data_IF_776224293239
#
_entry.id   IF_776224293239
#
_cell.length_a   1.000
_cell.length_b   1.000
_cell.length_c   1.000
_cell.angle_alpha   90.00
_cell.angle_beta   90.00
_cell.angle_gamma   90.00
#
_symmetry.space_group_name_H-M   'P 1'
#
loop_
_entity.id
_entity.type
_entity.pdbx_description
1 polymer ?
#
# COMPACT_ATOMS: atom_id res chain seq x y z
N UNK A 1 -14.12 23.31 2.62
CA UNK A 1 -13.64 23.57 3.58
C UNK A 1 -12.86 21.68 3.69
N UNK A 2 -12.65 20.87 3.03
CA UNK A 2 -12.18 19.77 2.80
C UNK A 2 -10.97 19.16 3.84
N UNK A 3 -10.12 20.45 4.93
CA UNK A 3 -9.02 20.40 5.63
C UNK A 3 -9.43 20.00 6.82
N UNK A 4 -10.67 19.95 7.24
CA UNK A 4 -10.96 19.52 8.50
C UNK A 4 -11.11 18.22 9.13
N UNK A 5 -11.28 17.41 7.99
CA UNK A 5 -11.61 16.11 8.28
C UNK A 5 -10.08 15.50 8.30
N UNK A 6 -9.07 15.94 7.81
CA UNK A 6 -7.91 15.11 7.90
C UNK A 6 -6.82 15.73 9.29
N UNK A 7 -6.93 16.72 9.50
CA UNK A 7 -6.53 16.78 11.05
C UNK A 7 -7.01 16.71 12.59
N UNK A 8 -8.04 16.28 12.70
CA UNK A 8 -8.54 16.03 13.78
C UNK A 8 -8.56 13.90 13.70
N UNK A 9 -8.17 13.41 13.08
CA UNK A 9 -8.28 12.07 12.81
C UNK A 9 -7.03 11.34 12.67
N UNK A 10 -5.80 12.35 12.82
CA UNK A 10 -4.42 11.95 12.35
C UNK A 10 -4.42 11.10 14.08
N UNK A 11 -3.58 9.97 14.43
CA UNK A 11 -3.07 9.57 15.60
C UNK A 11 -2.37 10.28 16.39
N UNK A 12 -2.89 11.19 16.90
CA UNK A 12 -2.19 12.16 17.60
C UNK A 12 -1.30 11.58 18.92
N UNK A 13 -1.66 10.51 19.47
CA UNK A 13 -1.15 9.97 20.77
C UNK A 13 -0.57 8.39 20.26
N UNK A 14 -0.85 7.69 19.40
CA UNK A 14 -0.18 6.62 19.45
C UNK A 14 1.38 6.55 18.92
N UNK A 15 1.81 5.61 19.73
CA UNK A 15 3.03 5.48 19.61
C UNK A 15 3.22 4.65 18.10
N UNK A 16 4.81 4.37 17.94
CA UNK A 16 4.76 3.46 16.03
C UNK A 16 4.53 2.05 16.54
N UNK A 17 4.61 1.50 18.04
CA UNK A 17 4.71 0.01 18.20
C UNK A 17 3.00 0.18 17.89
N UNK A 18 1.94 0.95 18.16
CA UNK A 18 0.51 0.67 18.42
C UNK A 18 -0.30 0.69 16.67
N UNK A 19 0.50 1.86 15.92
CA UNK A 19 0.84 1.80 14.48
C UNK A 19 0.66 -0.08 13.71
N UNK A 20 2.28 -0.37 14.18
CA UNK A 20 2.27 -1.58 13.57
C UNK A 20 1.20 -2.58 14.14
N UNK A 21 1.09 -2.60 15.68
CA UNK A 21 -0.32 -3.41 16.21
C UNK A 21 -1.14 -3.41 15.85
N UNK A 22 -1.45 -2.35 14.93
CA UNK A 22 -2.93 -1.95 14.39
C UNK A 22 -3.10 -2.97 13.01
N UNK A 23 -1.92 -2.56 12.31
CA UNK A 23 -1.46 -3.43 10.91
C UNK A 23 -1.55 -4.93 11.24
N UNK A 24 -0.74 -5.43 12.15
CA UNK A 24 -0.62 -7.08 12.53
C UNK A 24 -2.13 -7.55 12.46
N UNK A 25 -3.12 -6.96 13.60
CA UNK A 25 -4.06 -7.37 13.67
C UNK A 25 -5.30 -7.07 12.31
N UNK A 26 -5.18 -6.22 11.33
CA UNK A 26 -5.97 -5.75 10.32
C UNK A 26 -5.93 -6.96 9.38
N UNK A 27 -4.35 -7.43 9.34
CA UNK A 27 -3.93 -8.41 8.46
C UNK A 27 -4.18 -9.87 9.52
N UNK A 28 -4.21 -10.01 10.34
CA UNK A 28 -4.88 -11.25 11.00
C UNK A 28 -6.51 -11.65 10.54
N UNK A 29 -7.36 -10.67 10.69
CA UNK A 29 -8.68 -10.28 10.28
C UNK A 29 -8.86 -11.06 8.71
N UNK A 30 -8.13 -10.10 7.84
CA UNK A 30 -8.31 -10.04 6.62
C UNK A 30 -7.67 -12.08 6.85
N UNK A 31 -6.23 -12.63 6.87
CA UNK A 31 -5.93 -14.03 7.01
C UNK A 31 -7.46 -14.70 7.09
N UNK A 32 -8.20 -14.42 8.09
CA UNK A 32 -9.30 -15.73 8.42
C UNK A 32 -10.09 -15.35 7.49
N UNK A 33 -10.73 -14.60 6.97
CA UNK A 33 -11.61 -14.85 6.23
C UNK A 33 -11.06 -15.08 4.84
N UNK A 34 -9.79 -14.94 4.25
CA UNK A 34 -9.50 -15.54 2.60
C UNK A 34 -9.84 -16.99 3.00
N UNK A 35 -10.06 -17.95 3.25
CA UNK A 35 -10.89 -19.40 2.93
C UNK A 35 -11.87 -19.51 2.37
N UNK A 36 -13.02 -18.41 2.85
CA UNK A 36 -14.20 -18.21 2.12
C UNK A 36 -14.45 -17.77 0.73
N UNK A 37 -13.36 -17.02 0.08
CA UNK A 37 -12.43 -15.73 -0.61
C UNK A 37 -11.97 -16.99 -2.17
N UNK A 38 -10.66 -17.66 -1.25
CA UNK A 38 -9.73 -18.73 -2.15
C UNK A 38 -9.44 -19.77 -1.54
N UNK A 39 -9.51 -20.38 -2.99
CA UNK A 39 -9.38 -21.97 -2.76
C UNK A 39 -7.63 -22.41 -2.49
N UNK A 40 -7.09 -21.61 -2.67
CA UNK A 40 -5.48 -21.38 -2.32
C UNK A 40 -4.99 -20.53 -1.79
N UNK A 41 -4.34 -20.82 -0.75
CA UNK A 41 -3.68 -20.01 0.21
C UNK A 41 -2.26 -19.91 -0.32
N UNK A 42 -1.24 -19.06 0.11
CA UNK A 42 -0.16 -19.15 0.93
C UNK A 42 0.71 -19.98 1.89
N UNK A 43 1.56 -20.76 1.71
CA UNK A 43 1.80 -21.50 3.01
C UNK A 43 2.66 -20.33 3.69
N UNK A 44 3.64 -19.32 3.03
CA UNK A 44 4.41 -18.59 4.02
C UNK A 44 3.48 -17.17 4.03
N UNK A 45 3.40 -16.75 5.82
CA UNK A 45 3.05 -16.03 5.74
C UNK A 45 3.57 -14.49 6.02
N UNK A 46 3.30 -13.46 5.78
CA UNK A 46 3.71 -12.10 5.54
C UNK A 46 3.84 -11.27 7.39
N UNK A 47 4.63 -11.12 7.46
CA UNK A 47 5.01 -10.23 8.72
C UNK A 47 4.81 -8.39 8.46
N UNK A 48 4.65 -8.04 8.97
CA UNK A 48 4.54 -6.68 9.49
C UNK A 48 5.69 -5.97 10.22
N UNK A 49 6.63 -5.36 9.56
CA UNK A 49 7.45 -4.41 9.84
C UNK A 49 7.64 -3.04 9.99
N UNK A 50 7.89 -1.99 10.63
CA UNK A 50 8.46 -0.98 10.26
C UNK A 50 10.14 -1.02 8.79
N UNK A 51 9.52 0.12 8.24
CA UNK A 51 10.44 0.12 7.26
C UNK A 51 11.71 0.46 8.07
N UNK A 52 13.27 0.20 7.43
CA UNK A 52 14.43 0.64 8.32
C UNK A 52 14.47 2.31 8.82
N UNK A 53 14.86 2.71 9.42
CA UNK A 53 15.34 3.92 10.46
C UNK A 53 15.90 4.89 8.93
N UNK A 54 16.93 4.35 8.44
CA UNK A 54 17.31 4.85 7.69
C UNK A 54 17.40 5.55 6.52
N UNK A 55 16.06 4.61 6.00
CA UNK A 55 15.69 5.02 4.94
C UNK A 55 13.98 5.20 4.94
N UNK A 56 13.17 5.30 5.79
CA UNK A 56 12.10 6.00 6.07
C UNK A 56 12.01 7.30 5.46
N UNK A 57 12.81 8.25 5.58
CA UNK A 57 12.42 9.45 4.50
C UNK A 57 12.76 9.11 3.39
N UNK A 58 13.24 8.66 2.82
CA UNK A 58 13.08 8.50 1.60
C UNK A 58 12.07 7.28 0.77
N UNK A 59 11.50 6.19 1.34
CA UNK A 59 10.73 5.42 1.39
C UNK A 59 9.25 5.79 0.96
N UNK A 60 8.58 5.03 0.49
CA UNK A 60 7.28 5.41 0.03
C UNK A 60 6.29 5.08 1.12
N UNK A 61 4.94 4.86 1.47
CA UNK A 61 4.21 5.01 2.88
C UNK A 61 4.26 3.60 3.77
N UNK A 62 4.44 2.82 2.51
CA UNK A 62 4.71 1.33 2.70
C UNK A 62 4.79 0.36 1.18
N UNK A 63 5.90 -0.54 1.77
CA UNK A 63 5.67 -1.98 0.22
C UNK A 63 5.95 -3.42 1.19
N UNK A 64 5.95 -3.64 -0.17
CA UNK A 64 5.87 -5.75 0.30
C UNK A 64 7.14 -6.38 -0.10
N UNK A 65 7.36 -7.33 0.41
CA UNK A 65 8.79 -7.78 0.09
C UNK A 65 8.45 -9.24 0.09
N UNK A 66 8.70 -9.95 -0.79
CA UNK A 66 8.62 -11.26 -0.90
C UNK A 66 9.39 -12.39 -0.02
N UNK A 67 9.17 -13.18 0.26
CA UNK A 67 10.56 -14.27 0.60
C UNK A 67 11.29 -14.93 -0.11
N UNK A 68 12.17 -15.24 0.42
CA UNK A 68 13.49 -15.64 -0.02
C UNK A 68 13.12 -17.41 -0.72
N UNK A 69 13.43 -17.40 -1.71
CA UNK A 69 13.20 -19.17 -2.27
C UNK A 69 13.54 -20.00 -1.19
N UNK A 70 14.65 -19.82 -0.80
CA UNK A 70 14.81 -21.14 0.22
C UNK A 70 13.99 -20.96 1.47
N UNK A 71 13.61 -20.15 2.28
CA UNK A 71 12.57 -19.70 2.91
C UNK A 71 13.25 -19.61 4.29
N UNK A 72 14.93 -18.95 4.02
CA UNK A 72 15.60 -18.15 5.23
C UNK A 72 15.32 -16.71 5.73
N UNK A 73 14.38 -16.08 4.69
CA UNK A 73 13.38 -14.65 4.68
C UNK A 73 12.20 -14.71 4.85
N UNK A 74 11.29 -14.46 5.72
CA UNK A 74 10.19 -14.58 5.57
C UNK A 74 9.45 -13.77 4.88
N UNK A 75 8.77 -13.67 3.78
CA UNK A 75 7.38 -12.68 3.49
C UNK A 75 7.13 -11.14 4.01
N UNK A 76 7.81 -9.88 3.97
CA UNK A 76 7.46 -8.53 4.89
C UNK A 76 6.57 -7.92 3.94
N UNK A 77 5.60 -6.87 4.70
CA UNK A 77 5.42 -5.41 4.13
C UNK A 77 5.87 -4.48 5.16
N UNK A 78 6.08 -3.81 4.76
CA UNK A 78 6.83 -2.51 5.71
C UNK A 78 6.03 -1.24 5.85
N UNK A 79 5.48 -0.70 7.02
CA UNK A 79 5.06 0.50 7.25
C UNK A 79 6.12 1.41 7.22
N UNK A 80 5.91 2.28 6.83
CA UNK A 80 6.67 3.77 6.91
C UNK A 80 6.17 4.45 7.60
N UNK A 81 7.22 4.95 9.40
CA UNK A 81 6.62 5.51 10.27
C UNK A 81 7.62 6.41 10.79
N UNK A 82 8.04 6.90 9.85
CA UNK A 82 9.00 8.40 9.88
C UNK A 82 7.98 9.62 10.32
N UNK A 83 6.69 9.88 9.96
CA UNK A 83 6.06 10.83 10.50
C UNK A 83 4.71 9.81 10.73
N UNK A 84 4.52 9.77 12.19
CA UNK A 84 3.59 9.10 12.77
C UNK A 84 2.25 10.19 12.84
N UNK A 85 2.17 11.35 12.91
CA UNK A 85 1.61 11.99 12.77
C UNK A 85 0.45 12.49 11.43
N UNK A 86 0.82 11.72 10.51
CA UNK A 86 0.84 11.89 8.85
C UNK A 86 -0.13 10.36 8.65
N UNK A 87 0.11 9.65 9.28
CA UNK A 87 -0.54 8.39 9.28
C UNK A 87 -1.72 8.41 9.68
N UNK A 88 -2.69 8.42 8.52
CA UNK A 88 -4.46 8.36 9.06
C UNK A 88 -5.06 6.49 9.36
N UNK A 89 -5.33 6.67 10.39
CA UNK A 89 -6.08 5.43 10.75
C UNK A 89 -7.30 5.19 9.70
N UNK A 90 -7.75 5.78 9.35
CA UNK A 90 -8.90 5.78 8.52
C UNK A 90 -8.55 4.76 7.02
N UNK A 91 -7.21 5.48 6.34
CA UNK A 91 -6.70 4.43 5.70
C UNK A 91 -5.63 3.19 5.74
N UNK A 92 -5.50 2.90 7.02
CA UNK A 92 -4.39 1.28 6.89
C UNK A 92 -5.22 0.62 7.17
N UNK A 93 -6.86 0.05 6.63
CA UNK A 93 -7.10 -1.27 6.22
C UNK A 93 -6.77 -1.20 4.77
N UNK A 94 -7.04 -0.22 3.86
CA UNK A 94 -7.04 0.02 2.53
C UNK A 94 -5.24 -0.52 1.58
N UNK A 95 -4.44 0.28 2.93
CA UNK A 95 -3.04 -0.29 2.42
C UNK A 95 -2.68 -1.34 2.84
N UNK A 96 -3.29 -1.82 4.05
CA UNK A 96 -3.11 -3.25 4.32
C UNK A 96 -3.25 -4.23 3.69
N UNK A 97 -4.58 -4.17 3.55
CA UNK A 97 -5.09 -5.11 2.27
C UNK A 97 -4.28 -5.01 0.33
N UNK A 98 -4.07 -4.01 0.56
CA UNK A 98 -3.14 -3.76 -1.07
C UNK A 98 -1.47 -4.32 -0.63
N UNK A 99 -0.82 -4.24 0.31
CA UNK A 99 0.33 -4.50 0.68
C UNK A 99 0.65 -6.00 0.94
N UNK A 100 -0.65 -6.47 1.98
CA UNK A 100 -0.59 -7.95 2.47
C UNK A 100 -1.70 -8.49 1.91
N UNK A 101 -2.87 -9.45 2.66
CA UNK A 101 -3.56 -10.19 2.16
C UNK A 101 -5.13 -9.13 1.91
N UNK A 102 -5.92 -9.11 0.68
CA UNK A 102 -5.68 -10.20 -0.51
C UNK A 102 -4.72 -9.77 -1.34
N UNK A 103 -3.77 -8.61 -1.31
CA UNK A 103 -2.84 -7.43 -2.76
C UNK A 103 -1.55 -8.34 -2.34
N UNK A 104 -0.75 -7.88 -2.18
CA UNK A 104 0.92 -7.89 -3.50
C UNK A 104 1.42 -9.73 -2.29
N UNK A 105 1.08 -9.80 -1.20
CA UNK A 105 1.52 -11.37 -0.40
C UNK A 105 0.60 -11.99 -1.39
N UNK A 106 -0.84 -12.23 -0.82
CA UNK A 106 -1.35 -13.53 -1.61
C UNK A 106 -0.86 -13.81 -3.64
N UNK A 107 -0.85 -12.71 -3.69
CA UNK A 107 -0.21 -12.87 -5.80
C UNK A 107 0.73 -13.61 -5.39
N UNK A 108 1.67 -12.66 -5.21
CA UNK A 108 3.38 -12.89 -5.69
C UNK A 108 3.74 -14.43 -4.63
N UNK A 109 3.43 -14.83 -3.40
CA UNK A 109 3.20 -16.15 -2.42
C UNK A 109 2.68 -17.01 -3.52
N UNK A 110 1.62 -17.19 -3.59
CA UNK A 110 1.24 -17.92 -4.31
C UNK A 110 2.32 -18.23 -5.96
N UNK A 111 2.55 -17.45 -6.86
CA UNK A 111 2.74 -17.22 -7.83
C UNK A 111 4.92 -18.21 -7.70
N UNK A 112 5.54 -17.62 -6.26
CA UNK A 112 6.21 -18.35 -5.79
C UNK A 112 6.07 -20.09 -5.38
N UNK A 113 5.37 -19.85 -5.01
CA UNK A 113 4.63 -21.17 -4.28
C UNK A 113 4.30 -22.41 -5.77
N UNK A 114 4.32 -22.05 -6.43
CA UNK A 114 3.42 -22.71 -7.90
C UNK A 114 4.87 -23.67 -8.45
N UNK A 115 4.45 -24.80 -8.37
CA UNK A 115 5.47 -25.59 -8.02
C UNK A 115 5.83 -25.60 -10.03
N UNK A 116 4.82 -25.21 -10.55
CA UNK A 116 4.50 -25.49 -12.33
C UNK A 116 5.35 -24.31 -13.20
N UNK A 117 4.98 -23.02 -12.47
CA UNK A 117 5.47 -22.05 -13.30
C UNK A 117 7.42 -22.13 -13.26
N UNK A 118 7.39 -21.43 -14.44
CA UNK A 118 9.02 -21.03 -14.78
C UNK A 118 9.71 -20.14 -13.63
N UNK A 119 11.39 -20.33 -13.82
CA UNK A 119 11.80 -19.34 -12.55
C UNK A 119 11.47 -17.87 -13.26
N UNK A 120 11.65 -17.69 -14.60
CA UNK A 120 10.97 -16.39 -15.34
C UNK A 120 9.76 -15.90 -15.13
N UNK A 121 8.52 -17.19 -15.26
CA UNK A 121 7.70 -16.03 -15.09
C UNK A 121 7.30 -16.02 -12.96
N UNK A 122 8.16 -16.88 -12.15
CA UNK A 122 8.15 -16.56 -11.10
C UNK A 122 8.69 -14.87 -10.20
N UNK A 123 10.02 -14.70 -11.03
CA UNK A 123 10.35 -13.51 -11.04
C UNK A 123 11.22 -12.59 -12.37
N UNK A 124 11.16 -13.12 -13.30
CA UNK A 124 11.58 -12.16 -14.58
C UNK A 124 10.81 -11.58 -15.22
N UNK A 125 9.05 -11.87 -15.15
CA UNK A 125 8.27 -11.11 -15.85
C UNK A 125 7.38 -10.43 -14.43
N UNK A 126 7.51 -9.45 -14.15
CA UNK A 126 6.53 -8.29 -13.51
C UNK A 126 6.42 -6.97 -14.43
N UNK A 127 5.16 -7.02 -14.34
CA UNK A 127 4.08 -5.21 -14.85
C UNK A 127 3.64 -4.55 -13.80
N UNK A 128 3.85 -3.77 -13.27
CA UNK A 128 3.64 -2.36 -12.33
C UNK A 128 1.71 -2.78 -13.00
N UNK A 129 1.65 -2.91 -14.04
CA UNK A 129 0.03 -3.23 -14.46
C UNK A 129 -0.19 -3.92 -13.67
N UNK A 130 0.24 -5.17 -13.86
CA UNK A 130 -0.35 -6.71 -12.98
C UNK A 130 -0.03 -6.42 -11.68
N UNK A 131 0.89 -5.96 -11.13
CA UNK A 131 1.05 -6.18 -9.66
C UNK A 131 -0.17 -4.82 -9.01
N UNK A 132 0.04 -4.00 -9.67
CA UNK A 132 -0.55 -3.39 -8.86
C UNK A 132 -2.40 -3.21 -8.84
N UNK A 133 -2.41 -3.45 -10.20
CA UNK A 133 -3.68 -4.00 -10.75
C UNK A 133 -4.57 -4.66 -9.80
N UNK A 134 -3.87 -6.04 -9.61
CA UNK A 134 -4.18 -6.93 -8.36
C UNK A 134 -4.27 -6.41 -7.12
N UNK A 135 -3.16 -5.50 -6.48
CA UNK A 135 -3.63 -5.05 -5.57
C UNK A 135 -4.84 -3.64 -5.37
N UNK A 136 -5.10 -3.24 -6.21
CA UNK A 136 -6.08 -2.32 -6.02
C UNK A 136 -7.01 -3.07 -5.96
N UNK A 137 -7.56 -4.71 -7.02
CA UNK A 137 -8.54 -5.39 -6.87
C UNK A 137 -8.81 -5.78 -5.62
N UNK A 138 -7.71 -6.22 -5.20
CA UNK A 138 -7.86 -7.18 -3.53
C UNK A 138 -8.62 -5.87 -2.53
N UNK A 139 -7.95 -4.18 -2.48
CA UNK A 139 -8.62 -3.34 -1.96
C UNK A 139 -10.40 -3.90 -2.03
N UNK A 140 -10.77 -3.63 -3.66
CA UNK A 140 -12.28 -3.42 -3.61
C UNK A 140 -12.65 -4.71 -3.30
N UNK A 141 -12.03 -5.57 -3.20
CA UNK A 141 -12.72 -7.23 -2.60
C UNK A 141 -12.47 -7.18 -1.20
N UNK A 142 -11.87 -6.61 -0.82
CA UNK A 142 -11.72 -6.46 1.26
C UNK A 142 -13.34 -5.44 1.78
N UNK A 143 -13.19 -4.49 0.46
CA UNK A 143 -14.74 -3.27 0.72
C UNK A 143 -15.91 -4.23 0.50
N UNK A 144 -15.92 -5.31 -0.59
CA UNK A 144 -17.33 -6.65 -1.24
C UNK A 144 -17.29 -6.96 0.00
N UNK A 145 -16.12 -7.69 0.76
CA UNK A 145 -16.12 -8.78 1.25
C UNK A 145 -16.74 -8.27 2.81
N UNK A 146 -17.13 -7.11 3.14
CA UNK A 146 -17.80 -6.25 4.42
C UNK A 146 -15.93 -6.16 5.23
N UNK A 147 -14.53 -6.04 4.93
CA UNK A 147 -13.84 -6.21 5.80
C UNK A 147 -13.98 -4.52 6.67
N UNK A 148 -14.00 -3.39 5.76
CA UNK A 148 -14.20 -2.36 6.91
C UNK A 148 -15.31 -1.67 7.63
N UNK A 149 -14.87 -1.40 8.52
CA UNK A 149 -15.77 -1.72 10.16
C UNK A 149 -16.52 -0.58 10.35
N UNK A 150 -16.52 0.85 9.57
CA UNK A 150 -17.00 1.50 9.65
C UNK A 150 -16.78 2.71 8.81
N UNK A 151 -17.66 3.45 8.65
CA UNK A 151 -17.67 5.22 7.23
C UNK A 151 -16.52 5.49 7.07
N UNK A 152 -15.75 5.98 7.97
CA UNK A 152 -14.52 6.60 8.27
C UNK A 152 -13.39 5.21 7.41
N UNK A 153 -13.56 3.68 7.09
CA UNK A 153 -12.41 2.77 6.56
C UNK A 153 -13.05 3.07 5.66
N UNK A 154 -14.52 3.52 4.39
CA UNK A 154 -15.22 2.97 3.41
C UNK A 154 -14.36 4.73 2.97
N UNK A 155 -14.56 5.69 3.96
CA UNK A 155 -13.58 6.45 2.84
C UNK A 155 -12.66 6.56 2.52
N UNK A 156 -11.49 6.13 3.19
CA UNK A 156 -10.04 6.11 3.25
C UNK A 156 -9.91 4.85 1.99
N UNK A 157 -10.48 3.84 2.09
CA UNK A 157 -10.70 2.59 0.63
C UNK A 157 -10.96 4.10 -0.96
N UNK A 158 -12.47 4.88 -0.58
CA UNK A 158 -12.14 5.80 -1.49
C UNK A 158 -11.02 6.51 -1.67
N UNK A 159 -10.54 6.99 -0.54
CA UNK A 159 -9.62 7.90 -1.35
C UNK A 159 -8.26 7.37 -1.81
N UNK A 160 -7.99 5.85 -1.07
CA UNK A 160 -7.23 5.27 -1.83
C UNK A 160 -7.25 5.53 -3.23
N UNK A 161 -8.34 4.63 -4.01
CA UNK A 161 -8.83 4.50 -5.06
C UNK A 161 -8.85 6.15 -6.02
N UNK A 162 -8.95 7.14 -5.34
CA UNK A 162 -8.87 8.58 -6.02
C UNK A 162 -7.39 8.83 -6.55
N UNK A 163 -6.70 8.36 -5.01
CA UNK A 163 -5.11 8.67 -5.03
C UNK A 163 -4.67 8.00 -6.56
N UNK A 164 -5.01 6.70 -6.84
CA UNK A 164 -4.85 5.88 -7.70
C UNK A 164 -5.08 6.79 -9.15
N UNK A 165 -5.96 6.76 -9.22
CA UNK A 165 -6.76 7.88 -10.35
C UNK A 165 -6.22 9.07 -10.59
N UNK A 166 -5.90 9.84 -9.46
CA UNK A 166 -5.14 10.99 -9.97
C UNK A 166 -3.51 11.03 -10.51
N UNK A 167 -3.31 9.39 -9.86
CA UNK A 167 -1.99 9.28 -10.34
C UNK A 167 -1.73 9.24 -11.98
N UNK A 168 -2.87 8.85 -12.61
CA UNK A 168 -3.10 8.34 -13.63
C UNK A 168 -2.38 10.03 -14.77
N UNK A 169 -3.09 10.67 -13.86
CA UNK A 169 -3.07 12.24 -14.69
C UNK A 169 -1.59 12.65 -14.44
N UNK A 170 -1.56 12.57 -13.16
CA UNK A 170 0.16 13.23 -12.64
C UNK A 170 1.30 12.27 -12.98
N UNK A 171 1.41 11.17 -13.36
CA UNK A 171 2.33 10.43 -14.24
C UNK A 171 2.61 11.08 -15.49
N UNK A 172 1.87 10.86 -16.27
CA UNK A 172 1.79 11.36 -17.71
C UNK A 172 1.69 13.57 -17.75
N UNK A 173 1.17 13.53 -16.82
CA UNK A 173 1.58 15.28 -16.72
C UNK A 173 2.95 15.47 -16.51
N UNK A 174 3.64 14.57 -15.88
CA UNK A 174 5.42 14.95 -14.99
C UNK A 174 6.43 13.86 -16.26
N UNK A 175 5.59 13.20 -17.03
CA UNK A 175 6.83 12.14 -17.74
C UNK A 175 6.73 12.58 -19.49
N UNK A 176 5.12 12.92 -19.77
CA UNK A 176 4.93 13.71 -20.82
C UNK A 176 4.53 15.19 -21.03
N UNK A 177 4.18 14.81 -20.87
CA UNK A 177 3.76 16.65 -20.66
C UNK A 177 4.47 18.10 -20.17
N UNK A 178 5.38 17.39 -19.39
CA UNK A 178 6.56 18.06 -18.47
C UNK A 178 6.05 19.18 -17.33
N UNK A 179 5.13 18.49 -16.77
CA UNK A 179 4.96 19.12 -15.63
C UNK A 179 5.71 19.41 -14.42
N UNK A 180 5.91 20.61 -13.51
CA UNK A 180 6.75 20.77 -12.86
C UNK A 180 6.53 20.10 -11.31
N UNK A 181 7.25 19.17 -10.15
CA UNK A 181 6.81 18.85 -9.66
C UNK A 181 5.62 19.47 -8.57
N UNK A 182 5.44 20.69 -8.50
CA UNK A 182 4.72 21.49 -8.05
C UNK A 182 3.38 21.59 -8.56
N UNK A 183 3.36 21.06 -9.97
CA UNK A 183 1.90 21.35 -10.76
C UNK A 183 1.24 19.48 -9.82
N UNK A 184 2.17 19.20 -10.13
CA UNK A 184 2.03 17.58 -9.86
C UNK A 184 1.56 17.16 -8.29
N UNK A 185 2.47 18.38 -7.29
CA UNK A 185 1.91 18.07 -5.75
C UNK A 185 0.45 18.99 -5.48
N UNK A 186 0.15 20.38 -6.79
CA UNK A 186 -1.01 20.95 -6.40
C UNK A 186 -1.97 20.08 -6.75
N UNK A 187 -1.84 19.29 -8.20
CA UNK A 187 -3.05 18.41 -8.53
C UNK A 187 -3.87 17.47 -7.22
N UNK A 188 -2.46 16.88 -7.16
CA UNK A 188 -2.82 15.41 -6.10
C UNK A 188 -3.16 16.12 -5.36
N UNK A 189 -3.16 17.71 -3.89
CA UNK A 189 -3.67 18.10 -3.62
C UNK A 189 -5.36 18.54 -3.74
N UNK A 190 -5.41 19.18 -4.94
CA UNK A 190 -6.89 19.68 -4.71
C UNK A 190 -8.21 18.32 -5.55
N UNK A 191 -7.46 17.15 -6.18
CA UNK A 191 -7.99 16.50 -6.55
C UNK A 191 -8.22 15.21 -5.87
N UNK A 192 -7.27 14.85 -5.09
CA UNK A 192 -7.21 13.52 -4.35
C UNK A 192 -7.00 13.52 -2.48
N UNK A 193 -7.36 14.99 -2.52
CA UNK A 193 -7.13 15.18 -0.67
C UNK A 193 -5.86 14.88 -0.22
N UNK A 194 -4.91 14.76 -0.65
CA UNK A 194 -3.66 14.00 0.16
C UNK A 194 -3.11 15.75 0.92
N UNK A 195 -2.53 15.24 1.69
CA UNK A 195 -1.55 16.47 2.39
C UNK A 195 -0.08 16.48 1.56
N UNK A 196 0.32 17.79 1.66
CA UNK A 196 1.95 18.10 0.86
C UNK A 196 2.77 17.10 1.57
N UNK A 197 2.67 17.13 2.87
CA UNK A 197 4.11 16.24 3.19
C UNK A 197 3.97 14.77 3.14
N UNK A 198 2.87 14.23 2.63
CA UNK A 198 2.76 12.80 1.87
C UNK A 198 3.12 12.71 0.31
N UNK A 199 3.20 13.64 -0.11
CA UNK A 199 3.42 14.29 -1.38
C UNK A 199 4.66 13.93 -1.78
N UNK A 200 5.39 14.63 -0.36
CA UNK A 200 6.90 15.22 -1.10
C UNK A 200 7.49 13.85 -1.08
N UNK A 201 7.45 12.94 -0.31
CA UNK A 201 8.03 11.41 -0.79
C UNK A 201 7.87 10.84 -1.77
N UNK A 202 6.96 10.69 -2.77
CA UNK A 202 6.42 9.90 -3.85
C UNK A 202 7.02 10.46 -5.08
N UNK A 203 6.92 12.02 -5.23
CA UNK A 203 7.91 12.71 -5.90
C UNK A 203 9.19 12.58 -6.06
N UNK A 204 10.02 12.54 -5.07
CA UNK A 204 11.42 12.55 -4.71
C UNK A 204 11.55 10.65 -5.78
N UNK A 205 10.90 9.86 -5.40
CA UNK A 205 11.11 8.23 -5.76
C UNK A 205 11.10 8.32 -6.96
N UNK A 206 9.86 8.68 -7.50
CA UNK A 206 9.59 9.28 -9.25
C UNK A 206 11.26 9.37 -10.03
N UNK A 207 11.60 10.31 -9.59
CA UNK A 207 13.22 11.50 -9.89
C UNK A 207 14.16 10.24 -10.32
N UNK A 208 14.57 9.60 -9.12
CA UNK A 208 15.59 8.62 -8.64
C UNK A 208 15.68 7.30 -9.89
N UNK A 209 14.69 6.74 -10.43
CA UNK A 209 14.29 5.98 -11.11
C UNK A 209 14.76 6.08 -12.64
N UNK A 210 14.74 7.43 -12.87
CA UNK A 210 15.29 7.63 -14.26
C UNK A 210 16.86 8.23 -14.26
N UNK A 211 17.80 8.35 -13.06
CA UNK A 211 19.02 9.07 -13.02
C UNK A 211 19.80 7.12 -12.91
#
# INVERSE_FOLDING_TARGET
SVGLVGSEMCIRDRGREAILDEYRRINEETYAMLPDYFNELPKAKVVVKRVPIFSEKSAAGGYYQGSSLDGSRPAAWYANLYDINATQTFKMPALSFHEAVPGHHLQIALNQENQNQTLWNKFGYRTSAFSEGWALYAERLAVEAGLLRDPYEQIGSLQSELFRAARLVVDTGLHSKKWTREEAIIYMMDNAGEVRSCLLYTSDAADDRYR
#
